data_IF_930080537528
#
_entry.id   IF_930080537528
#
_cell.length_a   1.000
_cell.length_b   1.000
_cell.length_c   1.000
_cell.angle_alpha   90.00
_cell.angle_beta   90.00
_cell.angle_gamma   90.00
#
_symmetry.space_group_name_H-M   'P 1'
#
loop_
_entity.id
_entity.type
_entity.pdbx_description
1 polymer ?
#
# COMPACT_ATOMS: atom_id res chain seq x y z
N UNK A 1 25.39 21.25 -7.88
CA UNK A 1 24.44 20.99 -8.65
C UNK A 1 23.04 21.25 -8.61
N UNK A 2 21.80 21.82 -9.74
CA UNK A 2 20.38 21.77 -9.25
C UNK A 2 20.19 20.15 -9.04
N UNK A 3 19.21 20.52 -7.96
CA UNK A 3 18.65 19.04 -7.31
C UNK A 3 18.08 18.50 -8.88
N UNK A 4 17.67 17.17 -8.98
CA UNK A 4 17.31 16.58 -10.29
C UNK A 4 16.29 15.50 -9.34
N UNK A 5 14.93 15.60 -9.95
CA UNK A 5 13.95 14.29 -9.49
C UNK A 5 14.92 12.69 -9.51
N UNK A 6 14.62 12.14 -8.62
CA UNK A 6 14.71 10.86 -8.21
C UNK A 6 13.53 9.79 -8.53
N UNK A 7 14.18 8.29 -8.38
CA UNK A 7 13.14 7.59 -9.07
C UNK A 7 11.73 7.83 -8.04
N UNK A 8 11.71 8.45 -7.29
CA UNK A 8 10.27 8.45 -6.47
C UNK A 8 9.13 9.27 -7.33
N UNK A 9 10.06 10.42 -7.49
CA UNK A 9 9.58 11.25 -8.46
C UNK A 9 9.17 10.76 -10.23
N UNK A 10 10.09 10.43 -10.60
CA UNK A 10 10.09 9.32 -12.11
C UNK A 10 8.90 8.30 -11.78
N UNK A 11 8.68 7.79 -10.88
CA UNK A 11 7.23 6.84 -10.35
C UNK A 11 5.80 7.44 -10.44
N UNK A 12 5.56 8.92 -10.44
CA UNK A 12 4.70 9.92 -10.26
C UNK A 12 3.54 9.40 -11.22
N UNK A 13 2.19 9.15 -10.40
CA UNK A 13 1.29 8.68 -11.30
C UNK A 13 1.14 7.29 -11.99
N UNK A 14 2.32 6.43 -11.49
CA UNK A 14 2.83 5.49 -11.73
C UNK A 14 3.08 4.62 -11.00
N UNK A 15 3.71 3.37 -10.95
CA UNK A 15 4.04 2.79 -9.79
C UNK A 15 5.71 2.36 -9.78
N UNK A 16 5.74 2.72 -8.03
CA UNK A 16 7.40 2.13 -7.49
C UNK A 16 7.28 0.87 -6.87
N UNK A 17 8.16 0.29 -7.29
CA UNK A 17 8.08 -1.45 -7.30
C UNK A 17 8.99 -1.81 -6.22
N UNK A 18 9.75 -2.15 -5.29
CA UNK A 18 10.79 -2.42 -4.93
C UNK A 18 10.83 -3.81 -4.27
N UNK A 19 11.31 -4.68 -5.20
CA UNK A 19 11.48 -6.06 -4.92
C UNK A 19 12.79 -6.17 -3.95
N UNK A 20 12.52 -7.31 -2.93
CA UNK A 20 13.59 -7.45 -1.71
C UNK A 20 13.53 -6.17 -0.96
N UNK A 21 12.61 -5.59 -0.59
CA UNK A 21 11.99 -4.46 0.11
C UNK A 21 13.36 -4.50 1.29
N UNK A 22 13.12 -5.47 2.63
CA UNK A 22 14.05 -5.22 3.41
C UNK A 22 15.28 -5.80 3.72
N UNK A 23 15.92 -5.37 1.76
CA UNK A 23 17.65 -5.22 1.56
C UNK A 23 17.75 -3.87 1.54
N UNK A 24 16.89 -3.05 1.41
CA UNK A 24 17.48 -1.68 1.36
C UNK A 24 17.61 -1.48 2.99
N UNK A 25 18.31 -0.22 2.84
CA UNK A 25 18.92 0.25 4.41
C UNK A 25 17.40 0.90 4.79
N UNK A 26 17.43 1.18 6.38
CA UNK A 26 15.69 1.71 6.83
C UNK A 26 15.97 3.04 6.73
N UNK A 27 16.94 3.71 6.48
CA UNK A 27 16.98 4.91 5.63
C UNK A 27 16.39 5.78 4.67
N UNK A 28 17.00 4.60 3.94
CA UNK A 28 16.54 4.76 2.44
C UNK A 28 14.24 4.98 2.30
N UNK A 29 14.42 3.73 3.29
CA UNK A 29 13.00 3.25 3.21
C UNK A 29 11.82 4.47 3.69
N UNK A 30 12.42 5.25 4.97
CA UNK A 30 12.15 5.87 5.37
C UNK A 30 11.58 6.89 4.65
N UNK A 31 12.66 7.55 4.06
CA UNK A 31 12.73 8.37 3.09
C UNK A 31 10.77 8.52 2.21
N UNK A 32 10.47 7.31 2.05
CA UNK A 32 9.22 7.21 1.41
C UNK A 32 7.69 7.71 1.95
N UNK A 33 8.13 8.09 3.58
CA UNK A 33 7.13 8.07 4.35
C UNK A 33 6.46 9.64 3.89
N UNK A 34 7.15 10.63 3.57
CA UNK A 34 6.15 11.52 3.19
C UNK A 34 6.04 11.90 1.67
N UNK A 35 6.40 11.41 0.95
CA UNK A 35 6.01 11.39 -0.32
C UNK A 35 4.37 10.56 -0.34
N UNK A 36 4.73 9.16 0.30
CA UNK A 36 3.38 8.47 0.21
C UNK A 36 2.25 9.39 1.10
N UNK A 37 2.61 10.78 2.05
CA UNK A 37 1.28 10.98 2.83
C UNK A 37 0.95 12.90 2.15
N UNK A 38 1.87 13.16 1.39
CA UNK A 38 2.03 14.47 0.69
C UNK A 38 1.57 14.37 -0.93
N UNK A 39 2.36 13.45 -1.23
CA UNK A 39 2.26 12.82 -3.25
C UNK A 39 3.71 14.07 -3.61
N UNK A 40 4.83 14.53 -2.64
CA UNK A 40 5.49 15.71 -2.91
C UNK A 40 6.60 15.47 -2.40
N UNK A 41 7.71 15.17 -2.69
CA UNK A 41 9.32 15.50 -1.98
C UNK A 41 9.79 16.42 -2.73
N UNK A 42 10.23 16.87 -1.35
CA UNK A 42 11.02 18.29 -1.03
C UNK A 42 12.30 18.10 -0.92
N UNK A 43 13.47 18.76 -1.85
CA UNK A 43 15.37 18.69 -1.47
C UNK A 43 15.16 20.03 -1.20
N UNK A 44 15.91 20.50 0.09
CA UNK A 44 16.53 21.70 0.66
C UNK A 44 18.22 21.33 0.77
N UNK A 45 18.77 22.21 -0.05
CA UNK A 45 19.94 22.37 -0.25
C UNK A 45 20.42 23.55 0.23
N UNK A 46 21.73 24.10 0.32
CA UNK A 46 22.16 25.41 0.83
C UNK A 46 22.15 26.08 -0.08
N UNK A 47 21.81 25.94 -1.21
CA UNK A 47 21.63 26.74 -2.90
C UNK A 47 19.84 27.08 -3.00
N UNK A 48 19.31 26.35 -2.38
CA UNK A 48 17.60 26.51 -2.82
C UNK A 48 16.81 25.18 -2.17
N UNK A 49 16.00 25.44 -2.42
CA UNK A 49 14.49 24.51 -2.21
C UNK A 49 14.07 24.11 -3.18
N UNK A 50 14.04 23.06 -3.62
CA UNK A 50 13.24 22.17 -4.96
C UNK A 50 12.13 21.52 -4.24
N UNK A 51 10.94 21.12 -5.02
CA UNK A 51 9.76 20.38 -4.65
C UNK A 51 9.42 19.68 -6.22
N UNK A 52 9.10 18.15 -5.85
CA UNK A 52 8.87 17.29 -7.40
C UNK A 52 7.87 16.62 -6.52
N UNK A 53 6.61 16.74 -7.76
CA UNK A 53 4.95 15.48 -7.86
C UNK A 53 5.99 14.48 -7.39
N UNK A 54 5.46 13.44 -6.84
CA UNK A 54 5.54 11.72 -6.07
C UNK A 54 4.54 11.07 -5.67
N UNK A 55 3.62 11.67 -6.31
CA UNK A 55 1.72 10.59 -6.08
C UNK A 55 2.15 9.48 -6.69
N UNK A 56 2.81 8.28 -6.46
CA UNK A 56 2.55 6.73 -6.85
C UNK A 56 2.09 5.90 -5.98
N UNK A 57 1.83 4.62 -6.45
CA UNK A 57 1.62 3.64 -5.87
C UNK A 57 2.94 2.91 -5.58
N UNK A 58 2.44 2.26 -4.43
CA UNK A 58 3.97 1.72 -3.53
C UNK A 58 3.82 -0.05 -4.06
N UNK A 59 4.63 -0.55 -4.36
CA UNK A 59 4.48 -1.84 -4.40
C UNK A 59 6.22 -2.48 -3.49
N UNK A 60 5.56 -3.39 -2.39
CA UNK A 60 6.82 -3.75 -1.76
C UNK A 60 6.72 -5.62 -1.75
N UNK A 61 7.79 -6.15 -1.93
CA UNK A 61 8.32 -7.35 -2.10
C UNK A 61 8.99 -7.74 -0.82
N UNK A 62 9.07 -8.94 -0.22
CA UNK A 62 9.63 -9.48 0.45
C UNK A 62 10.00 -10.89 1.21
N UNK A 63 10.87 -11.41 0.32
CA UNK A 63 11.21 -12.55 0.98
C UNK A 63 11.03 -12.98 2.57
N UNK A 64 10.32 -14.42 2.97
CA UNK A 64 9.99 -14.84 4.75
C UNK A 64 11.38 -15.04 5.56
N UNK A 65 12.36 -14.52 4.81
CA UNK A 65 13.45 -14.32 5.73
C UNK A 65 14.80 -14.31 4.80
N UNK A 66 15.94 -13.76 5.63
CA UNK A 66 17.14 -13.22 4.33
C UNK A 66 18.00 -14.30 3.54
N UNK A 67 17.39 -15.93 3.71
CA UNK A 67 18.12 -16.89 2.77
C UNK A 67 16.72 -17.22 2.08
N UNK A 68 15.55 -16.84 1.77
CA UNK A 68 14.46 -16.63 1.20
C UNK A 68 13.89 -17.95 1.70
N UNK A 69 14.32 -19.20 2.02
CA UNK A 69 13.43 -20.58 2.29
C UNK A 69 12.66 -20.58 4.30
N UNK A 70 12.06 -19.65 5.03
CA UNK A 70 11.30 -20.10 5.78
C UNK A 70 9.83 -20.17 5.05
N UNK A 71 9.89 -19.69 3.70
CA UNK A 71 8.11 -20.39 3.43
C UNK A 71 8.17 -21.79 3.61
N UNK A 72 6.89 -22.40 3.41
CA UNK A 72 6.68 -23.68 3.39
C UNK A 72 6.86 -23.89 4.65
N UNK A 73 7.33 -25.13 4.61
CA UNK A 73 7.41 -26.18 5.40
C UNK A 73 8.67 -25.33 6.36
N UNK A 74 9.39 -24.58 6.08
CA UNK A 74 10.30 -23.87 6.67
C UNK A 74 12.09 -24.54 7.02
N UNK A 75 11.65 -25.93 6.44
CA UNK A 75 13.05 -27.08 6.95
C UNK A 75 14.11 -26.85 6.56
N UNK A 76 14.60 -25.79 5.14
CA UNK A 76 15.64 -25.58 4.79
C UNK A 76 15.81 -24.08 4.98
N UNK A 77 15.08 -23.52 6.26
CA UNK A 77 15.80 -22.34 6.23
C UNK A 77 16.85 -22.53 7.67
N UNK A 78 17.87 -21.62 7.63
CA UNK A 78 18.87 -21.89 8.60
C UNK A 78 19.08 -20.67 9.36
N UNK A 79 17.99 -19.91 9.33
CA UNK A 79 18.44 -18.42 9.54
C UNK A 79 17.29 -18.34 11.11
N UNK A 80 18.47 -17.58 12.34
CA UNK A 80 17.77 -17.77 13.62
C UNK A 80 16.55 -16.75 13.62
N UNK A 81 16.02 -16.93 14.10
CA UNK A 81 14.72 -16.12 14.85
C UNK A 81 15.10 -13.92 15.05
N UNK A 82 16.63 -14.41 15.45
CA UNK A 82 17.17 -12.60 15.67
C UNK A 82 17.23 -12.59 13.93
N UNK A 83 18.03 -13.14 13.48
CA UNK A 83 17.85 -12.34 11.80
C UNK A 83 16.48 -12.29 11.16
N UNK A 84 16.16 -12.78 11.09
CA UNK A 84 14.47 -12.66 10.75
C UNK A 84 13.73 -11.63 10.98
N UNK A 85 13.85 -11.53 11.93
CA UNK A 85 13.43 -9.86 13.23
C UNK A 85 14.03 -9.04 13.04
N UNK A 86 15.31 -9.15 12.76
CA UNK A 86 16.74 -7.94 11.93
C UNK A 86 16.26 -7.51 10.78
N UNK A 87 15.89 -8.15 9.74
CA UNK A 87 15.55 -8.48 8.33
C UNK A 87 14.32 -7.76 8.33
N UNK A 88 12.73 -7.66 8.62
CA UNK A 88 11.81 -7.40 9.09
C UNK A 88 11.63 -5.61 9.39
N UNK A 89 12.68 -6.15 10.34
CA UNK A 89 12.44 -4.19 11.59
C UNK A 89 13.26 -3.61 10.20
N UNK A 90 13.35 -3.68 9.39
CA UNK A 90 13.87 -2.35 7.96
C UNK A 90 12.71 -1.96 7.35
N UNK A 91 11.84 -2.58 7.48
CA UNK A 91 10.37 -2.19 7.59
C UNK A 91 9.68 -1.35 8.36
N UNK A 92 9.75 -0.33 8.66
CA UNK A 92 9.66 0.22 10.08
C UNK A 92 7.99 0.76 10.03
N UNK A 93 7.32 0.29 11.21
CA UNK A 93 6.35 0.33 11.40
C UNK A 93 5.01 1.42 11.01
N UNK A 94 6.01 2.53 11.05
CA UNK A 94 5.34 4.05 10.44
C UNK A 94 5.16 3.53 8.87
N UNK A 95 6.39 3.04 8.28
CA UNK A 95 6.28 3.02 6.95
C UNK A 95 5.12 1.42 6.25
N UNK A 96 5.18 0.74 7.17
CA UNK A 96 3.71 -0.35 6.92
C UNK A 96 2.50 0.42 7.29
N UNK A 97 2.05 1.18 8.13
CA UNK A 97 1.13 2.08 8.49
C UNK A 97 0.68 2.87 7.10
N UNK A 98 1.72 2.94 6.38
CA UNK A 98 1.27 3.57 4.45
C UNK A 98 0.68 2.42 3.58
N UNK A 99 1.04 1.38 3.87
CA UNK A 99 1.15 0.48 3.05
C UNK A 99 -0.50 -0.54 3.45
N UNK A 100 -1.53 -0.10 2.49
CA UNK A 100 -3.28 -0.60 2.85
C UNK A 100 -3.07 -1.99 2.89
N UNK A 101 -2.74 -2.74 1.55
CA UNK A 101 -2.52 -4.03 2.13
C UNK A 101 -1.38 -5.13 1.89
N UNK A 102 -1.13 -6.04 2.76
CA UNK A 102 -0.51 -6.82 3.37
C UNK A 102 -1.12 -8.60 3.03
N UNK A 103 0.01 -8.95 1.83
CA UNK A 103 -0.68 -10.18 1.43
C UNK A 103 0.41 -11.44 1.94
N UNK A 104 0.05 -12.41 2.64
CA UNK A 104 1.43 -13.53 2.43
C UNK A 104 0.97 -14.19 0.97
N UNK A 105 2.30 -14.56 0.46
CA UNK A 105 1.71 -15.72 -0.64
C UNK A 105 2.72 -17.11 -0.33
N UNK A 106 1.80 -17.60 -0.02
CA UNK A 106 2.41 -19.31 -0.08
C UNK A 106 3.40 -19.89 -1.27
N UNK A 107 4.18 -20.69 -0.78
CA UNK A 107 4.91 -21.91 -1.91
C UNK A 107 4.05 -22.63 -2.84
N UNK A 108 3.83 -22.35 -4.19
CA UNK A 108 3.65 -23.00 -4.81
C UNK A 108 3.56 -24.77 -4.61
N UNK A 109 2.31 -25.44 -4.59
CA UNK A 109 2.13 -26.39 -4.57
C UNK A 109 1.74 -27.27 -5.73
N UNK A 110 2.51 -29.10 -5.57
CA UNK A 110 2.69 -29.51 -6.82
C UNK A 110 0.77 -29.80 -7.49
N UNK A 111 0.07 -29.50 -6.46
CA UNK A 111 -1.41 -29.79 -6.85
C UNK A 111 -1.46 -28.33 -6.83
N UNK A 112 -0.90 -27.08 -7.14
CA UNK A 112 -1.12 -25.63 -7.95
C UNK A 112 -0.54 -25.74 -9.29
N UNK A 113 0.21 -26.26 -9.07
CA UNK A 113 1.18 -26.71 -10.54
C UNK A 113 0.26 -28.12 -11.82
N UNK A 114 -0.51 -28.80 -11.29
CA UNK A 114 -1.42 -29.91 -11.57
C UNK A 114 -2.53 -29.59 -12.12
N UNK A 115 -2.91 -28.38 -11.38
CA UNK A 115 -4.28 -27.68 -11.98
C UNK A 115 -4.17 -26.92 -13.42
N UNK A 116 -5.20 -27.47 -14.19
CA UNK A 116 -5.21 -27.33 -15.55
C UNK A 116 -5.94 -25.24 -15.88
N UNK A 117 -6.03 -24.42 -14.04
CA UNK A 117 -6.54 -23.81 -14.27
C UNK A 117 -5.55 -22.65 -14.58
N UNK A 118 -5.46 -21.84 -16.00
CA UNK A 118 -5.68 -20.45 -15.81
C UNK A 118 -5.86 -19.45 -15.22
N UNK A 119 -4.87 -18.63 -14.24
CA UNK A 119 -5.34 -17.43 -13.85
C UNK A 119 -5.72 -16.73 -14.67
N UNK A 120 -6.66 -15.58 -14.38
CA UNK A 120 -7.08 -14.35 -14.96
C UNK A 120 -6.11 -13.59 -15.54
N UNK A 121 -6.51 -13.50 -17.32
CA UNK A 121 -5.87 -12.83 -17.99
C UNK A 121 -5.81 -11.11 -18.05
N UNK A 122 -4.28 -10.76 -18.01
CA UNK A 122 -4.10 -9.16 -17.47
C UNK A 122 -5.07 -8.41 -18.45
N UNK A 123 -5.96 -8.44 -19.46
CA UNK A 123 -7.16 -8.38 -20.03
C UNK A 123 -8.26 -8.09 -19.15
N UNK A 124 -8.90 -9.62 -18.38
CA UNK A 124 -9.69 -9.38 -17.74
C UNK A 124 -9.64 -8.60 -16.42
N UNK A 125 -8.38 -8.75 -15.98
CA UNK A 125 -7.97 -7.61 -14.81
C UNK A 125 -8.44 -6.31 -15.10
N UNK A 126 -7.57 -5.81 -16.51
CA UNK A 126 -7.88 -4.90 -16.66
C UNK A 126 -9.62 -3.81 -17.37
N UNK A 127 -9.40 -5.17 -17.38
CA UNK A 127 -11.23 -4.74 -17.87
C UNK A 127 -12.43 -4.47 -16.52
N UNK A 128 -11.86 -5.44 -15.56
CA UNK A 128 -12.41 -4.97 -13.42
C UNK A 128 -11.98 -4.00 -13.13
N UNK A 129 -10.64 -3.40 -13.27
CA UNK A 129 -10.15 -2.12 -12.42
C UNK A 129 -11.16 -1.04 -13.68
N UNK A 130 -10.78 -1.27 -14.57
CA UNK A 130 -11.57 -0.24 -15.49
C UNK A 130 -13.17 0.16 -14.80
N UNK A 131 -13.83 -1.14 -14.71
CA UNK A 131 -15.16 -0.71 -14.27
C UNK A 131 -15.27 -0.42 -12.56
N UNK A 132 -14.19 -0.46 -12.14
CA UNK A 132 -13.94 0.10 -10.96
C UNK A 132 -14.06 1.58 -10.68
N UNK A 133 -12.74 2.08 -11.46
CA UNK A 133 -12.23 3.50 -11.86
C UNK A 133 -13.74 4.02 -12.09
N UNK A 134 -14.60 3.83 -13.02
CA UNK A 134 -15.64 4.70 -13.77
C UNK A 134 -16.82 4.74 -13.01
N UNK A 135 -16.54 3.46 -11.86
CA UNK A 135 -18.03 3.48 -10.54
C UNK A 135 -17.25 4.38 -9.36
N UNK A 136 -15.60 4.65 -9.25
CA UNK A 136 -15.59 5.86 -8.47
C UNK A 136 -15.86 6.79 -8.88
N UNK A 137 -15.30 7.26 -10.28
CA UNK A 137 -15.27 8.63 -10.76
C UNK A 137 -17.08 9.04 -10.73
N UNK A 138 -17.71 8.13 -10.97
CA UNK A 138 -19.28 8.76 -10.68
C UNK A 138 -20.10 8.83 -9.29
N UNK A 139 -19.23 8.27 -8.79
CA UNK A 139 -19.51 8.37 -6.89
C UNK A 139 -18.60 9.88 -6.57
N UNK A 140 -17.82 10.30 -7.07
CA UNK A 140 -16.91 11.01 -6.53
C UNK A 140 -17.55 12.60 -7.34
N UNK A 141 -18.20 12.46 -8.55
CA UNK A 141 -18.21 13.55 -9.42
C UNK A 141 -18.95 14.63 -8.52
N UNK A 142 -18.51 16.25 -8.98
CA UNK A 142 -18.54 17.28 -8.14
C UNK A 142 -18.30 16.98 -7.02
N UNK A 143 -17.43 16.45 -6.47
CA UNK A 143 -16.02 16.26 -5.66
C UNK A 143 -14.73 17.05 -6.06
N UNK A 144 -13.82 17.62 -5.62
CA UNK A 144 -12.52 17.56 -6.57
C UNK A 144 -11.14 16.62 -6.66
N UNK A 145 -12.18 15.14 -5.82
CA UNK A 145 -11.42 14.39 -5.84
C UNK A 145 -11.69 12.76 -7.10
N UNK A 146 -10.95 12.51 -7.45
CA UNK A 146 -11.12 11.59 -8.82
C UNK A 146 -10.94 10.03 -8.42
N UNK A 147 -9.46 9.58 -7.48
CA UNK A 147 -9.50 8.70 -6.78
C UNK A 147 -9.67 8.46 -5.02
N UNK A 148 -10.43 7.25 -5.14
CA UNK A 148 -10.96 7.23 -3.69
C UNK A 148 -9.14 7.47 -2.47
N UNK A 149 -8.23 7.23 -2.83
CA UNK A 149 -6.93 7.32 -2.23
C UNK A 149 -7.18 8.63 -2.40
N UNK A 150 -7.49 9.50 -3.01
CA UNK A 150 -7.59 11.07 -2.58
C UNK A 150 -8.51 11.74 -1.58
N UNK A 151 -9.65 11.06 -1.02
CA UNK A 151 -10.84 11.53 -0.40
C UNK A 151 -9.94 11.51 1.09
N UNK A 152 -10.11 12.76 1.79
CA UNK A 152 -10.35 12.96 3.50
C UNK A 152 -10.94 12.01 3.72
N UNK A 153 -10.32 11.55 4.96
CA UNK A 153 -10.78 11.02 5.96
C UNK A 153 -12.20 11.43 6.84
N UNK A 154 -11.73 12.58 7.12
CA UNK A 154 -12.95 13.67 7.41
C UNK A 154 -14.22 13.66 6.66
N UNK A 155 -14.09 13.21 5.30
CA UNK A 155 -15.08 13.00 4.31
C UNK A 155 -15.69 12.31 4.41
N UNK A 156 -14.85 10.61 4.67
CA UNK A 156 -15.25 9.29 4.70
C UNK A 156 -16.00 9.07 6.00
N UNK A 157 -15.85 9.36 6.91
CA UNK A 157 -16.30 9.46 8.33
C UNK A 157 -17.68 10.43 8.53
N UNK A 158 -17.99 11.20 7.69
CA UNK A 158 -18.63 12.23 7.68
C UNK A 158 -20.50 11.78 6.77
N UNK A 159 -21.48 12.28 6.76
CA UNK A 159 -22.61 11.94 6.64
C UNK A 159 -22.77 11.48 5.24
N UNK A 160 -22.01 12.00 3.95
CA UNK A 160 -21.39 11.85 2.53
C UNK A 160 -20.90 10.63 2.43
N UNK A 161 -19.72 10.01 3.83
CA UNK A 161 -18.97 8.90 3.53
C UNK A 161 -20.05 7.20 3.12
N UNK A 162 -21.18 7.96 3.22
CA UNK A 162 -22.45 6.44 2.99
C UNK A 162 -21.65 5.50 4.27
N UNK A 163 -21.74 5.95 5.70
CA UNK A 163 -21.38 4.82 6.33
C UNK A 163 -22.34 4.47 6.59
N UNK A 164 -22.57 3.09 7.02
CA UNK A 164 -24.25 2.99 7.67
C UNK A 164 -23.82 2.52 9.37
N UNK A 165 -24.89 3.23 10.02
CA UNK A 165 -24.79 2.93 11.30
C UNK A 165 -24.29 2.20 12.08
N UNK A 166 -24.34 0.44 11.98
CA UNK A 166 -23.49 -0.15 12.17
C UNK A 166 -22.20 -0.53 11.74
N UNK A 167 -21.94 -0.05 11.05
CA UNK A 167 -20.46 0.01 10.38
C UNK A 167 -19.54 1.05 11.09
N UNK A 168 -20.60 1.92 11.50
CA UNK A 168 -19.41 3.48 11.88
C UNK A 168 -19.36 2.83 13.63
N UNK A 169 -20.48 2.64 14.03
CA UNK A 169 -20.58 1.63 15.45
C UNK A 169 -19.35 0.68 15.77
N UNK A 170 -18.98 -0.06 14.59
CA UNK A 170 -17.89 -1.21 14.74
C UNK A 170 -16.68 -0.50 14.59
N UNK A 171 -15.99 0.52 13.60
CA UNK A 171 -14.82 1.18 13.06
C UNK A 171 -14.78 2.14 14.73
N UNK A 172 -15.73 2.56 15.60
CA UNK A 172 -15.73 3.58 16.41
C UNK A 172 -15.04 2.84 17.58
N UNK A 173 -15.49 1.47 17.93
CA UNK A 173 -15.47 0.83 19.03
C UNK A 173 -13.72 -0.16 18.78
N UNK A 174 -13.61 -0.34 17.27
CA UNK A 174 -12.34 -0.99 17.13
C UNK A 174 -11.05 0.92 18.10
N UNK A 175 -11.30 1.50 17.15
CA UNK A 175 -10.82 2.81 17.23
C UNK A 175 -10.73 3.21 18.66
N UNK A 176 -11.55 2.92 19.79
CA UNK A 176 -11.93 3.06 21.21
C UNK A 176 -10.52 1.89 21.77
N UNK A 177 -10.94 0.77 21.23
CA UNK A 177 -10.09 -0.09 21.79
C UNK A 177 -8.76 -0.30 21.65
N UNK A 178 -8.34 0.84 20.44
CA UNK A 178 -6.86 1.35 20.46
C UNK A 178 -6.72 -0.44 18.96
N UNK A 179 -7.08 -1.08 18.81
CA UNK A 179 -7.32 -2.06 17.19
C UNK A 179 -7.12 -1.10 15.98
N UNK A 180 -7.13 0.01 16.07
CA UNK A 180 -7.45 0.71 14.69
C UNK A 180 -6.42 2.07 15.63
N UNK A 181 -5.58 2.49 14.71
CA UNK A 181 -5.75 4.47 15.02
C UNK A 181 -6.46 4.84 13.62
N UNK A 182 -6.92 6.21 14.04
CA UNK A 182 -7.42 7.12 13.01
C UNK A 182 -7.48 6.64 11.79
N UNK A 183 -6.04 6.80 11.37
CA UNK A 183 -5.75 6.02 10.20
C UNK A 183 -5.88 5.08 9.53
N UNK A 184 -5.62 4.08 10.32
CA UNK A 184 -6.28 2.69 9.66
C UNK A 184 -7.79 2.75 9.70
N UNK A 185 -8.68 3.39 10.24
CA UNK A 185 -9.74 3.71 9.93
C UNK A 185 -10.21 4.36 8.89
N UNK A 186 -9.34 5.57 8.02
CA UNK A 186 -9.32 5.94 7.14
C UNK A 186 -9.12 5.17 5.77
N UNK A 187 -8.09 4.19 5.87
CA UNK A 187 -7.37 3.71 5.25
C UNK A 187 -8.65 2.03 4.80
N UNK A 188 -9.23 1.62 6.44
CA UNK A 188 -10.18 0.91 5.89
C UNK A 188 -11.65 1.04 5.01
N UNK A 189 -12.00 1.95 5.32
CA UNK A 189 -12.47 2.80 4.72
C UNK A 189 -12.65 3.33 3.02
N UNK A 190 -11.51 3.79 2.64
CA UNK A 190 -10.67 4.01 1.71
C UNK A 190 -11.07 2.29 0.85
N UNK A 191 -10.53 1.61 1.51
CA UNK A 191 -10.34 0.07 0.95
C UNK A 191 -11.87 -0.18 0.28
N UNK A 192 -12.55 -0.28 1.69
CA UNK A 192 -14.17 -0.60 1.29
C UNK A 192 -14.81 -0.23 0.40
N UNK A 193 -14.40 1.15 -0.20
CA UNK A 193 -15.33 1.90 -1.14
C UNK A 193 -14.49 1.14 -2.49
N UNK A 194 -13.18 0.74 -2.55
CA UNK A 194 -12.35 0.05 -3.38
C UNK A 194 -13.12 -1.18 -3.79
N UNK A 195 -13.42 -1.95 -2.69
CA UNK A 195 -13.75 -3.47 -3.04
C UNK A 195 -14.83 -3.48 -3.37
N UNK A 196 -15.99 -2.21 -2.65
CA UNK A 196 -17.49 -2.10 -3.42
C UNK A 196 -17.92 -2.09 -4.83
N UNK A 197 -16.22 -1.12 -5.62
CA UNK A 197 -16.18 -0.67 -6.74
C UNK A 197 -15.84 -1.79 -7.69
N UNK A 198 -15.21 -2.92 -7.10
CA UNK A 198 -14.54 -4.03 -7.89
C UNK A 198 -16.21 -4.98 -7.98
N UNK A 199 -16.79 -5.08 -7.36
CA UNK A 199 -18.33 -6.25 -7.62
C UNK A 199 -19.26 -5.28 -8.13
#
# INVERSE_FOLDING_TARGET
>A
GLPRPGDVSLAHRGVLFLDEAPEFSAGVLDCLRQPLESGVVTIDRVGGRASYPAAFQLVLAANPCPCGKAGGRGLECTCTSLQRRRYFSRLSGPLLDRVDIQVEVGAVSAADLASTGHGESSVEVARRVLRARRAAERRLAGTPWRLNAEVPGSYLRGPDGGLSAPLSRRLMTALERGDLSLRGVDRVLRLAWTLADLE
#
